data_IF_347883484143
#
_entry.id   IF_347883484143
#
_cell.length_a   1.000
_cell.length_b   1.000
_cell.length_c   1.000
_cell.angle_alpha   90.00
_cell.angle_beta   90.00
_cell.angle_gamma   90.00
#
_symmetry.space_group_name_H-M   'P 1'
#
loop_
_entity.id
_entity.type
_entity.pdbx_description
1 polymer ?
#
# COMPACT_ATOMS: atom_id res chain seq x y z
N UNK A 1 -29.20 30.19 -37.49
CA UNK A 1 -29.96 28.60 -38.19
C UNK A 1 -28.91 27.99 -36.71
N UNK A 2 -28.92 27.95 -35.60
CA UNK A 2 -27.77 27.37 -34.66
C UNK A 2 -27.26 25.83 -34.87
N UNK A 3 -26.28 25.65 -34.70
CA UNK A 3 -25.34 24.39 -34.80
C UNK A 3 -24.78 24.50 -33.73
N UNK A 4 -25.44 24.08 -32.23
CA UNK A 4 -24.08 23.90 -31.43
C UNK A 4 -24.42 22.63 -30.91
N UNK A 5 -23.80 21.68 -31.36
CA UNK A 5 -23.43 20.24 -31.36
C UNK A 5 -22.62 20.31 -30.21
N UNK A 6 -22.57 20.61 -28.71
CA UNK A 6 -22.48 20.21 -27.72
C UNK A 6 -21.93 18.79 -27.14
N UNK A 7 -20.93 18.17 -27.79
CA UNK A 7 -20.52 16.37 -27.40
C UNK A 7 -21.02 16.67 -25.63
N UNK A 8 -21.99 16.47 -25.03
CA UNK A 8 -21.86 16.13 -23.47
C UNK A 8 -20.80 15.32 -23.22
N UNK A 9 -19.88 15.70 -22.74
CA UNK A 9 -18.72 14.16 -22.31
C UNK A 9 -18.83 13.97 -20.72
N UNK A 10 -19.48 12.92 -20.61
CA UNK A 10 -19.79 13.26 -19.03
C UNK A 10 -18.29 13.58 -18.34
N UNK A 11 -18.15 14.94 -17.41
CA UNK A 11 -17.40 14.96 -16.33
C UNK A 11 -17.70 13.72 -15.17
N UNK A 12 -17.14 12.96 -15.11
CA UNK A 12 -16.82 11.97 -14.28
C UNK A 12 -15.98 12.63 -12.98
N UNK A 13 -16.91 13.36 -12.33
CA UNK A 13 -16.53 13.44 -10.82
C UNK A 13 -16.05 12.46 -10.00
N UNK A 14 -14.77 12.63 -9.74
CA UNK A 14 -13.96 11.68 -8.75
C UNK A 14 -14.37 11.41 -7.70
N UNK A 15 -15.28 11.78 -7.03
CA UNK A 15 -16.42 11.94 -6.26
C UNK A 15 -16.50 9.84 -5.71
N UNK A 16 -16.58 9.41 -4.90
CA UNK A 16 -17.34 8.25 -4.66
C UNK A 16 -18.08 7.82 -4.67
N UNK A 17 -19.49 8.92 -4.93
CA UNK A 17 -20.93 8.69 -5.04
C UNK A 17 -21.36 9.85 -6.38
N UNK A 18 -21.69 9.24 -7.06
CA UNK A 18 -22.10 10.46 -8.61
C UNK A 18 -23.42 10.80 -7.65
N UNK A 19 -23.03 12.05 -7.14
CA UNK A 19 -24.52 12.68 -6.50
C UNK A 19 -25.69 13.18 -7.14
N UNK A 20 -25.14 13.41 -8.22
CA UNK A 20 -26.41 13.96 -9.41
C UNK A 20 -27.25 12.71 -9.78
N UNK A 21 -26.35 11.65 -9.79
CA UNK A 21 -27.16 10.38 -10.39
C UNK A 21 -28.22 9.83 -8.98
N UNK A 22 -27.64 9.85 -7.98
CA UNK A 22 -28.62 9.92 -6.28
C UNK A 22 -29.29 10.39 -6.35
N UNK A 23 -29.01 12.10 -6.41
CA UNK A 23 -30.30 12.98 -6.26
C UNK A 23 -31.47 12.43 -7.50
N UNK A 24 -31.23 12.18 -8.80
CA UNK A 24 -32.02 12.07 -9.39
C UNK A 24 -32.68 10.46 -9.20
N UNK A 25 -32.38 9.38 -8.42
CA UNK A 25 -32.98 8.46 -8.47
C UNK A 25 -33.85 8.78 -6.56
N UNK A 26 -33.28 9.88 -5.86
CA UNK A 26 -33.94 10.04 -4.83
C UNK A 26 -35.44 10.84 -5.17
N UNK A 27 -35.62 11.60 -6.10
CA UNK A 27 -36.63 12.18 -6.89
C UNK A 27 -37.49 11.36 -7.29
N UNK A 28 -36.70 10.80 -7.98
CA UNK A 28 -37.88 9.25 -8.94
C UNK A 28 -38.83 8.36 -7.80
N UNK A 29 -38.06 8.64 -6.65
CA UNK A 29 -38.97 7.84 -4.87
C UNK A 29 -39.65 8.48 -4.48
N UNK A 30 -39.97 9.76 -4.95
CA UNK A 30 -40.48 10.63 -4.03
C UNK A 30 -40.11 11.44 -3.23
N UNK A 31 -39.15 11.46 -2.86
CA UNK A 31 -37.94 12.28 -2.02
C UNK A 31 -38.03 13.51 -2.14
N UNK A 32 -38.06 14.87 -1.41
CA UNK A 32 -38.21 16.12 -0.97
C UNK A 32 -36.75 16.89 -1.88
N UNK A 33 -36.58 17.42 -2.43
CA UNK A 33 -35.01 17.84 -2.91
C UNK A 33 -34.33 18.09 -0.91
N UNK A 34 -34.46 18.73 -0.18
CA UNK A 34 -34.13 18.74 0.76
C UNK A 34 -34.09 17.58 1.85
N UNK A 35 -35.23 16.61 1.70
CA UNK A 35 -34.59 14.69 1.91
C UNK A 35 -33.56 14.70 1.44
N UNK A 36 -33.45 14.34 0.11
CA UNK A 36 -32.15 13.55 -0.95
C UNK A 36 -30.85 14.66 -0.56
N UNK A 37 -30.79 15.66 -0.15
CA UNK A 37 -29.81 16.32 -0.33
C UNK A 37 -28.81 15.49 1.37
N UNK A 38 -30.50 16.36 2.47
CA UNK A 38 -29.81 15.20 4.18
C UNK A 38 -29.29 13.99 3.95
N UNK A 39 -30.09 13.26 3.22
CA UNK A 39 -29.70 11.80 3.21
C UNK A 39 -27.89 11.42 2.33
N UNK A 40 -28.19 12.32 0.72
CA UNK A 40 -26.98 12.18 0.51
C UNK A 40 -25.47 12.96 1.43
N UNK A 41 -25.17 13.91 1.89
CA UNK A 41 -24.70 14.49 2.79
C UNK A 41 -24.33 13.56 4.03
N UNK A 42 -24.92 12.64 4.54
CA UNK A 42 -24.58 11.87 5.20
C UNK A 42 -24.46 10.38 4.60
N UNK A 43 -24.50 10.45 3.58
CA UNK A 43 -23.79 8.88 3.40
C UNK A 43 -22.43 9.70 2.49
N UNK A 44 -22.36 10.34 2.40
CA UNK A 44 -20.87 11.16 1.72
C UNK A 44 -20.10 11.36 3.05
N UNK A 45 -20.60 11.88 4.46
CA UNK A 45 -20.17 11.85 5.52
C UNK A 45 -19.81 10.73 6.17
N UNK A 46 -20.47 9.71 6.33
CA UNK A 46 -19.93 8.24 6.37
C UNK A 46 -19.18 7.36 5.38
N UNK A 47 -18.88 7.90 3.87
CA UNK A 47 -18.39 7.41 3.03
C UNK A 47 -17.05 8.02 2.93
N UNK A 48 -16.68 9.13 2.79
CA UNK A 48 -15.11 9.84 3.29
C UNK A 48 -14.87 9.36 4.81
N UNK A 49 -15.51 9.37 6.13
CA UNK A 49 -15.33 8.70 7.01
C UNK A 49 -14.32 7.46 7.62
N UNK A 50 -14.97 6.62 6.60
CA UNK A 50 -14.12 5.34 6.69
C UNK A 50 -13.34 4.76 5.61
N UNK A 51 -13.16 5.68 4.53
CA UNK A 51 -12.24 5.14 3.56
C UNK A 51 -10.88 5.52 3.97
N UNK A 52 -9.53 5.08 3.88
CA UNK A 52 -8.32 5.26 4.20
C UNK A 52 -8.39 5.68 2.76
N UNK A 53 -7.92 7.21 3.55
CA UNK A 53 -7.72 8.49 2.19
C UNK A 53 -6.17 8.03 1.29
N UNK A 54 -6.36 8.57 0.03
CA UNK A 54 -5.09 8.55 -0.89
C UNK A 54 -3.84 8.81 -0.26
N UNK A 55 -4.04 9.64 0.66
CA UNK A 55 -2.85 10.16 1.58
C UNK A 55 -2.37 8.78 2.66
N UNK A 56 -3.12 8.29 3.88
CA UNK A 56 -3.07 7.06 4.71
C UNK A 56 -2.36 5.89 3.60
N UNK A 57 -3.11 5.39 1.71
CA UNK A 57 -2.75 4.53 1.28
C UNK A 57 -0.91 4.95 1.15
N UNK A 58 -0.73 6.16 0.94
CA UNK A 58 0.52 6.66 0.63
C UNK A 58 1.98 6.50 1.69
N UNK A 59 0.96 6.86 2.73
CA UNK A 59 2.05 6.45 4.31
C UNK A 59 2.00 4.92 4.14
N UNK A 60 1.18 3.95 4.26
CA UNK A 60 1.60 2.45 4.41
C UNK A 60 1.92 2.06 3.12
N UNK A 61 2.06 2.60 1.89
CA UNK A 61 3.51 1.87 1.03
C UNK A 61 4.39 2.96 1.29
N UNK A 62 4.61 3.79 1.72
CA UNK A 62 6.52 4.06 1.95
C UNK A 62 6.84 3.37 3.25
N UNK A 63 6.01 3.18 4.39
CA UNK A 63 5.97 1.85 5.27
C UNK A 63 6.48 1.08 4.75
N UNK A 64 5.47 0.07 4.28
CA UNK A 64 5.95 -0.94 4.04
C UNK A 64 7.56 -1.06 2.69
N UNK A 65 7.86 0.07 2.24
CA UNK A 65 9.24 -0.18 1.48
C UNK A 65 10.08 0.04 2.71
N UNK A 66 10.22 0.77 3.65
CA UNK A 66 10.76 1.08 4.39
C UNK A 66 11.29 -0.49 5.34
N UNK A 67 10.58 -0.93 5.68
CA UNK A 67 10.18 -2.64 6.45
C UNK A 67 10.66 -3.26 5.64
N UNK A 68 11.05 -3.62 4.12
CA UNK A 68 10.98 -4.35 3.15
C UNK A 68 12.61 -3.94 2.80
N UNK A 69 13.30 -2.77 2.72
CA UNK A 69 14.84 -2.63 2.27
C UNK A 69 15.65 -2.67 3.89
N UNK A 70 14.79 -2.48 5.30
CA UNK A 70 15.08 -2.84 6.51
C UNK A 70 15.40 -4.48 6.42
N UNK A 71 14.58 -5.46 6.29
CA UNK A 71 14.44 -6.78 6.50
C UNK A 71 15.69 -7.39 5.17
N UNK A 72 15.65 -6.67 4.23
CA UNK A 72 17.17 -6.98 2.99
C UNK A 72 18.08 -6.28 3.86
N UNK A 73 17.67 -5.63 4.48
CA UNK A 73 19.49 -5.18 5.04
C UNK A 73 20.06 -6.02 5.91
N UNK A 74 19.03 -6.16 6.62
CA UNK A 74 19.85 -7.67 7.78
C UNK A 74 19.47 -8.76 7.27
N UNK A 75 18.66 -9.35 6.36
CA UNK A 75 19.22 -10.74 5.56
C UNK A 75 20.43 -10.59 4.94
N UNK A 76 21.46 -9.50 4.46
CA UNK A 76 22.57 -9.52 4.05
C UNK A 76 23.80 -9.59 5.16
N UNK A 77 23.41 -8.79 5.93
CA UNK A 77 23.79 -8.64 7.18
C UNK A 77 24.06 -9.99 7.99
N UNK A 78 22.77 -10.64 8.07
CA UNK A 78 23.18 -12.25 8.56
C UNK A 78 24.08 -13.17 7.83
N UNK A 79 24.05 -13.15 6.30
CA UNK A 79 24.32 -13.98 5.57
C UNK A 79 26.11 -13.30 5.77
N UNK A 80 26.37 -12.57 5.60
CA UNK A 80 27.99 -12.36 5.50
C UNK A 80 28.07 -12.56 7.28
N UNK A 81 27.50 -12.54 8.16
CA UNK A 81 27.85 -12.81 9.29
C UNK A 81 27.61 -14.48 9.78
N UNK A 82 27.00 -15.27 8.88
CA UNK A 82 27.16 -16.56 8.82
C UNK A 82 28.65 -16.96 7.85
N UNK A 83 28.47 -16.38 6.66
CA UNK A 83 29.93 -16.94 5.76
C UNK A 83 30.95 -16.76 6.57
N UNK A 84 31.60 -15.61 7.68
CA UNK A 84 32.05 -14.92 8.51
C UNK A 84 32.91 -16.06 9.23
N UNK A 85 31.57 -16.63 10.23
CA UNK A 85 32.18 -17.56 11.22
C UNK A 85 32.13 -19.24 10.58
N UNK A 86 31.62 -19.29 9.45
CA UNK A 86 31.81 -20.37 8.46
C UNK A 86 33.54 -20.62 8.39
N UNK A 87 33.79 -19.51 7.45
CA UNK A 87 35.25 -19.46 7.38
C UNK A 87 36.60 -19.74 8.20
N UNK A 88 35.84 -18.95 9.59
CA UNK A 88 36.40 -19.21 11.08
C UNK A 88 36.66 -20.41 11.24
N UNK A 89 35.24 -21.08 11.32
CA UNK A 89 35.58 -22.33 11.72
C UNK A 89 35.96 -23.49 11.07
N UNK A 90 36.17 -23.51 9.17
CA UNK A 90 36.60 -24.07 8.58
C UNK A 90 38.49 -23.54 8.95
N UNK A 91 38.89 -22.57 8.96
CA UNK A 91 40.07 -22.31 9.25
C UNK A 91 40.69 -23.36 10.23
N UNK A 92 39.71 -22.78 11.52
CA UNK A 92 39.96 -23.56 12.79
C UNK A 92 40.01 -25.08 12.57
N UNK A 93 38.90 -25.49 12.22
CA UNK A 93 39.24 -27.19 11.70
C UNK A 93 40.24 -27.46 10.59
N UNK A 94 40.33 -26.79 9.95
CA UNK A 94 41.97 -27.27 9.31
C UNK A 94 43.28 -27.31 9.57
N UNK A 95 43.40 -25.85 10.23
CA UNK A 95 44.36 -25.60 11.15
C UNK A 95 44.99 -26.97 12.21
N UNK A 96 43.90 -27.06 12.97
CA UNK A 96 43.88 -28.71 13.68
C UNK A 96 43.95 -29.75 13.34
N UNK A 97 43.35 -30.16 12.04
CA UNK A 97 43.81 -31.30 11.67
C UNK A 97 45.17 -31.45 11.35
N UNK A 98 46.41 -30.32 10.33
CA UNK A 98 47.33 -30.00 10.43
C UNK A 98 48.02 -30.36 11.19
N UNK A 99 47.73 -29.87 12.44
CA UNK A 99 48.70 -29.43 13.69
C UNK A 99 49.01 -30.96 14.36
N UNK A 100 47.68 -31.87 14.28
CA UNK A 100 47.51 -32.78 14.48
C UNK A 100 48.39 -33.79 13.82
N UNK A 101 48.37 -33.81 12.79
CA UNK A 101 48.84 -34.74 11.93
C UNK A 101 50.88 -34.52 11.91
N UNK A 102 50.66 -33.15 12.39
CA UNK A 102 52.55 -32.77 12.45
C UNK A 102 52.90 -33.29 14.10
N UNK A 103 51.81 -33.24 15.02
CA UNK A 103 52.26 -33.80 16.18
C UNK A 103 52.45 -35.54 16.36
N UNK A 104 52.06 -36.13 15.51
CA UNK A 104 52.04 -37.71 15.41
C UNK A 104 53.15 -37.79 14.91
N UNK A 105 53.84 -38.69 15.40
CA UNK A 105 55.18 -39.32 14.94
C UNK A 105 54.98 -40.77 13.61
#
# INVERSE_FOLDING_TARGET
MYTFGASYAPVYDDSVIDTLQAARAFRGAGFTEAQADVVLRTMKQAVEGDLATKADLQVTKADLRSEIQAVRTEVQTLRGDLYRHLWVMAAGIVGMTVALIKLLP
#
